data_IF_820863639689
#
_entry.id   IF_820863639689
#
_cell.length_a   1.000
_cell.length_b   1.000
_cell.length_c   1.000
_cell.angle_alpha   90.00
_cell.angle_beta   90.00
_cell.angle_gamma   90.00
#
_symmetry.space_group_name_H-M   'P 1'
#
loop_
_entity.id
_entity.type
_entity.pdbx_description
1 polymer ?
#
# COMPACT_ATOMS: atom_id res chain seq x y z
N UNK A 1 29.35 27.32 6.90
CA UNK A 1 27.66 27.42 7.28
C UNK A 1 27.15 26.84 6.26
N UNK A 2 27.06 25.58 5.99
CA UNK A 2 26.20 24.90 4.44
C UNK A 2 24.59 25.69 4.56
N UNK A 3 24.74 26.37 3.82
CA UNK A 3 23.33 26.91 3.19
C UNK A 3 22.60 25.68 2.92
N UNK A 4 21.92 25.09 3.51
CA UNK A 4 21.18 24.18 2.49
C UNK A 4 20.21 24.70 1.68
N UNK A 5 20.22 24.59 0.67
CA UNK A 5 19.65 24.78 -0.61
C UNK A 5 18.04 23.56 -0.31
N UNK A 6 17.35 25.11 -0.26
CA UNK A 6 15.80 23.61 0.05
C UNK A 6 15.45 23.66 -1.37
N UNK A 7 15.38 22.62 -1.54
CA UNK A 7 14.74 22.07 -3.23
C UNK A 7 13.69 22.87 -3.79
N UNK A 8 13.87 23.31 -4.94
CA UNK A 8 13.04 24.59 -5.79
C UNK A 8 11.07 23.93 -5.63
N UNK A 9 11.44 22.62 -5.82
CA UNK A 9 9.59 22.08 -5.92
C UNK A 9 9.08 21.98 -4.23
N UNK A 10 10.10 22.04 -3.27
CA UNK A 10 9.40 22.22 -1.69
C UNK A 10 9.03 23.77 -1.71
N UNK A 11 9.62 24.72 -2.09
CA UNK A 11 9.93 25.89 -2.15
C UNK A 11 8.24 26.45 -2.68
N UNK A 12 8.10 25.87 -4.46
CA UNK A 12 6.69 26.09 -4.70
C UNK A 12 5.58 25.34 -4.09
N UNK A 13 5.90 24.09 -3.54
CA UNK A 13 4.80 23.50 -2.81
C UNK A 13 4.29 24.54 -1.68
N UNK A 14 5.68 24.89 -1.11
CA UNK A 14 4.68 25.99 0.30
C UNK A 14 4.46 26.98 0.24
N UNK A 15 4.90 27.63 -1.01
CA UNK A 15 4.51 29.03 -1.63
C UNK A 15 3.32 28.74 -2.02
N UNK A 16 2.70 27.81 -2.74
CA UNK A 16 1.44 27.66 -3.55
C UNK A 16 0.14 26.89 -2.49
N UNK A 17 0.80 26.44 -1.06
CA UNK A 17 -0.10 26.03 -0.44
C UNK A 17 -0.13 26.88 1.31
N UNK A 18 0.78 28.09 1.13
CA UNK A 18 0.65 29.11 2.00
C UNK A 18 -0.38 29.73 2.49
N UNK A 19 -1.51 29.81 1.11
CA UNK A 19 -2.20 30.42 1.57
C UNK A 19 -3.83 29.37 2.18
N UNK A 20 -3.56 27.87 2.01
CA UNK A 20 -4.27 27.16 2.72
C UNK A 20 -4.17 26.98 4.15
N UNK A 21 -3.28 27.61 4.80
CA UNK A 21 -2.86 27.29 6.45
C UNK A 21 -3.87 27.48 7.01
N UNK A 22 -5.13 28.89 6.89
CA UNK A 22 -6.28 29.19 7.53
C UNK A 22 -6.93 27.97 7.57
N UNK A 23 -7.41 27.35 6.16
CA UNK A 23 -8.20 26.48 6.39
C UNK A 23 -7.87 25.19 6.78
N UNK A 24 -6.47 24.56 7.05
CA UNK A 24 -5.81 23.43 7.71
C UNK A 24 -6.11 23.64 9.28
N UNK A 25 -6.17 25.17 9.49
CA UNK A 25 -6.14 25.63 11.44
C UNK A 25 -7.69 24.88 11.90
N UNK A 26 -8.68 25.14 10.76
CA UNK A 26 -9.77 24.99 11.19
C UNK A 26 -9.86 23.40 10.89
N UNK A 27 -9.40 22.37 10.63
CA UNK A 27 -9.28 21.28 10.77
C UNK A 27 -8.94 20.59 12.40
N UNK A 28 -10.08 20.00 13.03
CA UNK A 28 -9.66 19.42 14.43
C UNK A 28 -9.05 18.38 14.34
N UNK A 29 -8.07 18.67 15.48
CA UNK A 29 -6.74 17.60 15.58
C UNK A 29 -7.60 16.27 16.15
N UNK A 30 -6.71 15.38 15.41
CA UNK A 30 -7.47 13.77 15.75
C UNK A 30 -6.91 13.73 17.25
N UNK A 31 -7.81 13.30 17.39
CA UNK A 31 -8.27 12.77 19.14
C UNK A 31 -7.24 11.66 19.33
N UNK A 32 -6.00 11.68 20.35
CA UNK A 32 -5.51 9.93 20.68
C UNK A 32 -6.19 9.25 21.28
N UNK A 33 -7.17 9.05 22.17
CA UNK A 33 -7.84 8.40 23.10
C UNK A 33 -8.81 7.31 21.83
N UNK A 34 -8.89 7.92 20.85
CA UNK A 34 -9.69 7.53 19.65
C UNK A 34 -9.51 6.31 18.65
N UNK A 35 -9.79 5.13 18.83
CA UNK A 35 -9.40 3.95 18.01
C UNK A 35 -9.96 4.21 16.45
N UNK A 36 -8.84 4.79 15.71
CA UNK A 36 -9.70 4.71 13.74
C UNK A 36 -9.53 3.58 13.67
N UNK A 37 -9.85 3.23 12.19
CA UNK A 37 -10.21 2.42 11.88
C UNK A 37 -9.56 2.39 10.08
N UNK A 38 -9.97 2.10 9.29
CA UNK A 38 -9.93 1.92 7.52
C UNK A 38 -11.03 2.60 7.32
N UNK A 39 -11.93 2.19 8.35
CA UNK A 39 -13.21 3.15 7.65
C UNK A 39 -12.93 4.97 7.89
N UNK A 40 -12.52 5.45 8.51
CA UNK A 40 -12.25 6.73 9.02
C UNK A 40 -11.21 7.40 7.81
N UNK A 41 -10.06 6.37 7.02
CA UNK A 41 -9.18 6.85 6.53
C UNK A 41 -9.32 6.31 4.70
N UNK A 42 -10.65 5.83 4.42
CA UNK A 42 -11.21 5.00 2.74
C UNK A 42 -12.49 5.86 2.72
N UNK A 43 -12.65 6.20 3.91
CA UNK A 43 -14.37 7.03 3.41
C UNK A 43 -14.28 8.56 4.29
N UNK A 44 -13.13 9.45 4.35
CA UNK A 44 -12.78 10.79 5.12
C UNK A 44 -13.11 11.60 4.10
N UNK A 45 -14.09 12.62 4.30
CA UNK A 45 -14.79 14.22 3.34
C UNK A 45 -13.26 14.14 2.38
N UNK A 46 -13.62 14.11 1.69
CA UNK A 46 -12.14 15.17 0.50
C UNK A 46 -12.99 16.31 0.12
N UNK A 47 -11.84 17.60 0.79
CA UNK A 47 -12.06 18.60 0.02
C UNK A 47 -11.23 18.93 -0.90
N UNK A 48 -11.97 19.34 -2.36
CA UNK A 48 -11.09 19.95 -3.65
C UNK A 48 -11.07 21.47 -3.71
N UNK A 49 -10.04 21.89 -3.57
CA UNK A 49 -9.04 23.08 -4.10
C UNK A 49 -8.71 23.50 -5.13
N UNK A 50 -8.78 24.57 -5.77
CA UNK A 50 -7.60 25.12 -6.67
C UNK A 50 -7.21 26.37 -6.03
N UNK A 51 -5.96 26.41 -7.01
CA UNK A 51 -5.33 28.35 -6.21
C UNK A 51 -5.92 28.57 -7.40
N UNK A 52 -6.00 30.30 -7.22
CA UNK A 52 -6.05 31.07 -8.20
C UNK A 52 -5.24 32.43 -7.75
N UNK A 53 -4.66 33.34 -8.51
CA UNK A 53 -4.52 35.16 -8.51
C UNK A 53 -5.82 35.50 -8.78
N UNK A 54 -5.57 36.55 -7.51
CA UNK A 54 -6.78 37.52 -7.46
C UNK A 54 -5.67 38.89 -7.25
N UNK A 55 -5.50 40.41 -7.54
CA UNK A 55 -5.10 41.46 -7.31
C UNK A 55 -3.82 40.68 -6.53
N UNK A 56 -3.02 39.95 -7.36
CA UNK A 56 -1.13 39.68 -7.63
C UNK A 56 -1.23 38.68 -6.28
N UNK A 57 -2.58 38.39 -5.73
CA UNK A 57 -2.17 37.25 -4.10
C UNK A 57 -2.78 35.50 -4.87
N UNK A 58 -1.81 34.95 -4.22
CA UNK A 58 -2.80 33.54 -4.05
C UNK A 58 -3.96 33.22 -2.87
N UNK A 59 -5.03 33.29 -3.72
CA UNK A 59 -6.55 32.57 -3.08
C UNK A 59 -6.91 31.02 -3.45
N UNK A 60 -6.96 30.42 -1.98
CA UNK A 60 -7.90 29.56 -2.37
C UNK A 60 -9.08 29.64 -2.97
N UNK A 61 -9.88 28.49 -4.18
CA UNK A 61 -10.61 28.69 -3.96
C UNK A 61 -11.48 27.18 -4.15
N UNK A 62 -12.29 27.07 -3.41
CA UNK A 62 -13.13 25.79 -3.23
C UNK A 62 -13.89 25.43 -4.72
N UNK A 63 -13.65 23.88 -5.17
CA UNK A 63 -14.34 23.48 -6.08
C UNK A 63 -15.48 23.20 -5.79
N UNK A 64 -16.50 23.14 -4.88
CA UNK A 64 -17.70 22.57 -4.25
C UNK A 64 -17.49 20.83 -3.95
N UNK A 65 -18.56 20.65 -3.22
CA UNK A 65 -18.69 19.39 -2.67
C UNK A 65 -18.57 18.38 -4.05
N UNK A 66 -17.99 17.65 -4.14
CA UNK A 66 -17.61 16.12 -5.03
C UNK A 66 -18.40 15.77 -4.21
N UNK A 67 -19.41 15.66 -3.56
CA UNK A 67 -20.47 14.71 -2.75
C UNK A 67 -21.37 13.41 -3.99
N UNK A 68 -21.01 13.65 -5.11
CA UNK A 68 -21.24 12.40 -5.91
C UNK A 68 -20.62 11.64 -6.79
N UNK A 69 -19.07 12.15 -6.68
CA UNK A 69 -17.73 11.28 -7.24
C UNK A 69 -17.42 10.56 -5.51
N UNK A 70 -18.59 9.58 -5.90
CA UNK A 70 -18.14 8.34 -4.74
C UNK A 70 -16.29 7.95 -4.82
N UNK A 71 -15.99 7.11 -3.84
CA UNK A 71 -15.04 6.71 -4.13
C UNK A 71 -14.56 6.31 -5.21
N UNK A 72 -14.81 6.28 -6.45
CA UNK A 72 -15.06 5.80 -7.17
C UNK A 72 -13.52 4.93 -8.04
N UNK A 73 -12.44 5.66 -7.38
CA UNK A 73 -11.64 4.96 -7.63
C UNK A 73 -10.94 3.95 -6.54
N UNK A 74 -11.64 3.80 -5.58
CA UNK A 74 -11.38 2.80 -4.27
C UNK A 74 -12.28 2.02 -4.29
N UNK A 75 -11.77 0.34 -4.04
CA UNK A 75 -12.50 -0.63 -3.71
C UNK A 75 -13.11 -1.40 -5.22
N UNK A 76 -13.36 -2.36 -5.49
CA UNK A 76 -13.44 -3.53 -7.06
C UNK A 76 -14.84 -4.26 -6.30
N UNK A 77 -15.84 -4.21 -7.40
CA UNK A 77 -16.64 -5.33 -7.47
C UNK A 77 -16.42 -6.54 -8.00
N UNK A 78 -16.17 -7.90 -7.26
CA UNK A 78 -15.68 -8.77 -7.90
C UNK A 78 -16.30 -9.77 -8.83
N UNK A 79 -15.83 -10.37 -10.17
CA UNK A 79 -16.88 -10.90 -11.03
C UNK A 79 -17.61 -11.78 -10.06
N UNK A 80 -18.77 -12.26 -10.69
CA UNK A 80 -19.48 -13.93 -9.58
C UNK A 80 -18.55 -15.32 -9.84
N UNK A 81 -17.37 -14.91 -11.01
CA UNK A 81 -16.93 -16.13 -11.48
C UNK A 81 -15.55 -16.81 -10.62
N UNK A 82 -15.31 -15.67 -9.67
CA UNK A 82 -14.60 -15.45 -8.55
C UNK A 82 -15.05 -15.72 -7.47
N UNK A 83 -14.64 -17.00 -7.17
CA UNK A 83 -14.48 -18.10 -5.72
C UNK A 83 -13.59 -17.27 -4.63
N UNK A 84 -13.56 -16.56 -3.92
CA UNK A 84 -13.13 -16.23 -2.49
C UNK A 84 -13.66 -16.41 -1.34
N UNK A 85 -14.69 -17.35 -0.81
CA UNK A 85 -14.78 -17.68 0.10
C UNK A 85 -14.03 -18.22 0.83
N UNK A 86 -12.71 -18.93 0.55
CA UNK A 86 -11.55 -19.29 1.39
C UNK A 86 -11.19 -17.99 2.01
N UNK A 87 -11.24 -16.95 1.85
CA UNK A 87 -10.82 -16.02 2.85
C UNK A 87 -11.69 -15.29 3.99
N UNK A 88 -11.50 -14.96 4.64
CA UNK A 88 -12.09 -14.28 6.22
C UNK A 88 -12.24 -13.03 5.22
N UNK A 89 -13.69 -12.40 5.24
CA UNK A 89 -13.73 -11.18 5.24
C UNK A 89 -14.03 -10.31 6.44
N UNK A 90 -13.38 -8.94 6.46
CA UNK A 90 -13.37 -7.91 7.50
C UNK A 90 -14.30 -6.93 6.97
N UNK A 91 -15.07 -6.06 7.44
CA UNK A 91 -15.62 -5.06 7.83
C UNK A 91 -14.05 -3.63 7.75
N UNK A 92 -14.46 -2.61 6.95
CA UNK A 92 -13.18 -1.51 7.01
C UNK A 92 -13.29 -0.90 8.71
N UNK A 93 -14.61 -0.81 9.54
CA UNK A 93 -14.80 -0.60 11.01
C UNK A 93 -13.73 -1.55 11.97
N UNK A 94 -13.93 -2.59 11.92
CA UNK A 94 -13.26 -3.84 12.29
C UNK A 94 -11.60 -3.62 12.15
N UNK A 95 -10.88 -3.28 11.53
CA UNK A 95 -9.72 -2.71 11.28
C UNK A 95 -8.98 -1.70 11.59
N UNK A 96 -8.42 -1.64 12.68
CA UNK A 96 -7.90 -0.69 13.38
C UNK A 96 -6.25 -0.24 12.49
N UNK A 97 -6.60 1.36 12.28
CA UNK A 97 -5.12 1.80 11.83
C UNK A 97 -4.50 2.63 12.74
N UNK A 98 -3.10 2.99 12.80
CA UNK A 98 -1.64 3.44 13.91
C UNK A 98 -2.38 4.87 13.36
N UNK A 99 -2.46 5.46 14.38
CA UNK A 99 -2.25 6.97 14.43
C UNK A 99 -0.45 7.73 14.64
N UNK A 100 -0.46 8.25 13.24
CA UNK A 100 0.89 9.17 13.38
C UNK A 100 0.42 10.38 13.98
N UNK A 101 1.34 10.86 15.07
CA UNK A 101 1.48 11.78 15.50
C UNK A 101 0.78 13.09 15.55
N UNK A 102 0.37 13.19 14.09
CA UNK A 102 -0.62 14.25 14.13
C UNK A 102 -1.51 14.46 12.43
N UNK A 103 -1.75 13.16 12.29
CA UNK A 103 -2.61 12.73 11.04
C UNK A 103 -3.00 11.25 10.91
N UNK A 104 -3.98 10.86 9.82
CA UNK A 104 -4.13 9.34 9.32
C UNK A 104 -3.21 9.46 8.31
N UNK A 105 -3.02 7.97 7.56
CA UNK A 105 -2.19 7.93 6.68
C UNK A 105 -3.45 7.77 5.82
N UNK A 106 -2.60 8.70 4.71
CA UNK A 106 -4.19 8.54 3.23
C UNK A 106 -4.41 7.42 2.98
N UNK A 107 -2.99 6.31 2.44
CA UNK A 107 -3.72 5.38 2.71
C UNK A 107 -2.86 4.22 3.55
N UNK A 108 -3.62 4.22 4.52
CA UNK A 108 -2.80 3.12 5.57
C UNK A 108 -2.51 1.60 5.47
N UNK A 109 -1.40 1.29 5.19
CA UNK A 109 -0.47 0.49 4.89
C UNK A 109 -0.03 -0.67 6.25
N UNK A 110 0.18 -0.33 7.43
CA UNK A 110 -0.26 -1.15 8.47
C UNK A 110 -1.30 -0.90 8.84
N UNK A 111 -1.80 -2.44 9.87
CA UNK A 111 -3.60 -2.30 9.57
C UNK A 111 -3.20 -3.53 11.13
N UNK A 112 -4.26 -3.51 11.94
CA UNK A 112 -4.44 -4.44 13.32
C UNK A 112 -6.07 -5.10 12.91
N UNK A 113 -6.38 -6.33 12.98
CA UNK A 113 -7.43 -6.88 12.57
C UNK A 113 -7.42 -7.39 14.78
N UNK A 114 -8.62 -7.21 14.80
CA UNK A 114 -9.25 -7.69 16.08
C UNK A 114 -9.25 -8.87 15.93
N UNK A 115 -8.77 -10.09 17.21
CA UNK A 115 -8.34 -11.01 16.72
C UNK A 115 -7.01 -11.80 16.57
N UNK A 116 -6.35 -10.58 15.72
CA UNK A 116 -4.51 -11.41 15.49
C UNK A 116 -4.01 -10.54 16.41
N UNK A 117 -3.29 -11.91 16.24
CA UNK A 117 -1.77 -11.48 17.15
C UNK A 117 -0.76 -10.47 16.59
N UNK A 118 -1.01 -10.45 15.43
CA UNK A 118 0.70 -9.50 14.38
C UNK A 118 -0.57 -8.60 13.55
N UNK A 119 0.28 -7.64 13.51
CA UNK A 119 -0.40 -6.63 12.26
C UNK A 119 -0.50 -6.83 10.78
N UNK A 120 -1.08 -6.56 10.11
CA UNK A 120 -1.31 -6.79 9.18
C UNK A 120 -0.88 -5.59 7.78
N UNK A 121 -0.53 -5.93 6.50
CA UNK A 121 0.11 -5.18 5.49
C UNK A 121 -1.37 -5.20 5.44
N UNK A 122 -2.08 -3.73 4.48
CA UNK A 122 -3.47 -3.19 4.14
C UNK A 122 -2.29 -3.03 2.55
N UNK A 123 -3.19 -4.09 1.85
CA UNK A 123 -2.92 -3.01 -0.09
C UNK A 123 -4.69 -3.22 -0.35
N UNK A 124 -4.63 -1.47 -0.43
CA UNK A 124 -5.37 -0.91 -0.92
C UNK A 124 -5.95 -1.71 -2.56
N UNK A 125 -7.08 -1.30 -2.65
CA UNK A 125 -7.55 -2.17 -4.09
C UNK A 125 -7.87 -0.77 -4.98
N UNK A 126 -8.00 -0.73 -6.06
CA UNK A 126 -8.39 0.75 -7.05
C UNK A 126 -9.14 -0.24 -8.12
N UNK A 127 -10.00 0.20 -8.54
CA UNK A 127 -11.16 0.22 -9.51
C UNK A 127 -10.44 -0.39 -10.54
N UNK A 128 -10.45 -1.92 -11.30
CA UNK A 128 -9.76 -2.60 -12.09
C UNK A 128 -10.07 -3.69 -12.35
N UNK A 129 -9.34 -4.82 -13.12
CA UNK A 129 -8.80 -5.90 -12.86
C UNK A 129 -7.82 -6.15 -11.44
N UNK A 130 -8.86 -6.37 -10.30
CA UNK A 130 -8.14 -7.56 -9.18
C UNK A 130 -8.43 -8.49 -9.09
N UNK A 131 -9.58 -8.84 -10.00
CA UNK A 131 -9.76 -10.45 -10.05
C UNK A 131 -8.49 -11.22 -9.89
N UNK A 132 -7.15 -10.90 -11.13
CA UNK A 132 -6.05 -11.31 -11.12
C UNK A 132 -5.55 -11.59 -10.04
N UNK A 133 -5.56 -10.69 -9.41
CA UNK A 133 -4.60 -10.31 -8.13
C UNK A 133 -4.69 -11.19 -6.72
N UNK A 134 -6.56 -11.38 -7.12
CA UNK A 134 -6.82 -11.86 -5.71
C UNK A 134 -6.87 -13.76 -5.69
N UNK A 135 -6.80 -14.05 -7.23
CA UNK A 135 -6.58 -15.42 -7.44
C UNK A 135 -5.05 -15.95 -7.23
N UNK A 136 -4.40 -14.87 -7.76
CA UNK A 136 -2.89 -15.21 -7.36
C UNK A 136 -2.64 -15.29 -6.02
N UNK A 137 -3.18 -14.35 -5.14
CA UNK A 137 -3.42 -14.82 -3.84
C UNK A 137 -3.85 -16.15 -2.81
N UNK A 138 -4.93 -16.53 -3.87
CA UNK A 138 -5.79 -17.43 -3.50
C UNK A 138 -4.68 -18.69 -3.71
N UNK A 139 -3.65 -18.97 -4.72
CA UNK A 139 -3.09 -19.91 -4.89
C UNK A 139 -1.98 -19.78 -3.82
N UNK A 140 -1.29 -19.04 -3.24
CA UNK A 140 -0.48 -18.83 -2.23
C UNK A 140 -0.98 -19.14 -0.72
N UNK A 141 -2.40 -19.24 -0.72
CA UNK A 141 -3.40 -19.50 0.27
C UNK A 141 -3.16 -21.46 0.34
N UNK A 142 -3.58 -21.73 -0.84
CA UNK A 142 -3.22 -23.41 -0.55
C UNK A 142 -1.80 -23.85 -0.71
N UNK A 143 -1.07 -23.08 -0.67
CA UNK A 143 0.68 -23.47 -0.38
C UNK A 143 0.98 -23.60 0.69
N UNK A 144 0.28 -23.06 2.13
CA UNK A 144 0.64 -23.06 3.50
C UNK A 144 2.34 -23.45 3.76
N UNK A 145 3.07 -23.06 3.08
CA UNK A 145 4.52 -23.48 3.26
C UNK A 145 5.33 -22.34 3.23
N UNK A 146 5.07 -21.07 3.09
CA UNK A 146 5.50 -20.12 3.18
C UNK A 146 4.63 -19.23 4.59
N UNK A 147 4.94 -19.25 5.76
CA UNK A 147 4.50 -18.21 6.66
C UNK A 147 4.40 -17.16 6.45
N UNK A 148 5.71 -16.34 6.07
CA UNK A 148 5.37 -15.03 5.09
C UNK A 148 4.56 -14.69 4.00
N UNK A 149 4.23 -14.94 3.84
CA UNK A 149 3.40 -14.88 2.11
C UNK A 149 1.43 -15.08 2.89
N UNK A 150 1.57 -15.31 4.43
CA UNK A 150 0.00 -15.79 4.85
C UNK A 150 -0.96 -14.92 4.30
N UNK A 151 -1.59 -15.05 3.68
CA UNK A 151 -3.09 -14.03 2.78
C UNK A 151 -3.69 -13.96 4.97
N UNK A 152 -4.47 -12.75 5.18
CA UNK A 152 -4.78 -12.60 5.78
C UNK A 152 -6.76 -12.45 6.12
N UNK A 153 -7.40 -11.94 4.98
CA UNK A 153 -8.33 -11.81 4.72
C UNK A 153 -8.78 -10.76 3.35
N UNK A 154 -9.88 -10.43 3.24
CA UNK A 154 -10.27 -9.41 2.65
C UNK A 154 -10.97 -8.26 3.40
N UNK A 155 -10.55 -7.08 2.93
CA UNK A 155 -11.66 -6.24 3.71
C UNK A 155 -12.67 -5.31 2.11
N UNK A 156 -14.04 -5.66 3.02
CA UNK A 156 -15.05 -5.48 2.41
C UNK A 156 -16.29 -4.46 2.55
N UNK A 157 -16.64 -3.23 2.43
CA UNK A 157 -17.85 -2.62 2.23
C UNK A 157 -18.98 -3.16 2.55
N UNK A 158 -20.27 -2.35 3.14
CA UNK A 158 -21.38 -3.17 2.81
C UNK A 158 -22.62 -3.43 1.58
N UNK A 159 -21.72 -2.74 0.29
CA UNK A 159 -22.15 -2.24 -0.64
C UNK A 159 -21.19 -4.11 -1.43
N UNK A 160 -20.69 -4.86 -0.72
CA UNK A 160 -19.83 -6.12 -0.93
C UNK A 160 -18.34 -5.24 -2.19
N UNK A 161 -17.97 -4.34 -2.23
CA UNK A 161 -16.70 -3.84 -2.72
C UNK A 161 -15.66 -4.35 -1.82
N UNK A 162 -14.71 -4.75 -2.45
CA UNK A 162 -13.51 -5.18 -1.78
C UNK A 162 -12.92 -4.05 -1.80
N UNK A 163 -12.50 -3.18 -1.00
CA UNK A 163 -11.81 -2.16 -0.67
C UNK A 163 -10.10 -3.06 -0.70
N UNK A 164 -9.21 -3.87 -0.74
CA UNK A 164 -8.34 -4.66 -0.12
C UNK A 164 -8.12 -5.76 0.60
N UNK A 165 -6.55 -6.43 0.07
CA UNK A 165 -6.23 -6.76 0.59
C UNK A 165 -5.41 -7.36 2.21
N UNK A 166 -5.79 -8.05 3.29
CA UNK A 166 -5.59 -7.94 4.44
C UNK A 166 -4.17 -8.94 4.23
N UNK A 167 -2.66 -8.84 4.23
CA UNK A 167 -1.74 -9.77 4.10
C UNK A 167 -0.62 -9.68 5.03
N UNK A 168 -0.17 -10.27 5.59
CA UNK A 168 1.26 -10.62 6.47
C UNK A 168 1.53 -9.39 6.26
N UNK A 169 2.11 -8.81 7.73
CA UNK A 169 2.72 -7.61 7.49
C UNK A 169 4.76 -8.17 8.16
N UNK A 170 5.55 -7.65 6.79
CA UNK A 170 6.68 -7.60 7.36
C UNK A 170 7.13 -6.68 7.48
N UNK A 171 7.80 -6.81 8.56
CA UNK A 171 8.74 -5.41 9.05
C UNK A 171 10.12 -5.65 8.52
N UNK A 172 10.25 -4.23 7.68
CA UNK A 172 11.41 -3.91 7.14
C UNK A 172 12.19 -2.86 7.15
N UNK A 173 11.78 -1.90 8.19
CA UNK A 173 11.63 -0.56 8.41
C UNK A 173 11.99 0.51 6.89
N UNK A 174 11.27 0.34 5.64
CA UNK A 174 10.98 0.59 4.05
C UNK A 174 11.91 0.30 3.59
N UNK A 175 13.31 -1.09 4.03
CA UNK A 175 14.23 -1.54 3.10
C UNK A 175 13.74 -2.22 1.77
N UNK A 176 13.92 -1.88 0.79
CA UNK A 176 13.73 -2.77 -0.02
C UNK A 176 15.52 -2.50 -0.42
N UNK A 177 15.95 -4.31 -1.51
CA UNK A 177 16.71 -4.71 -1.85
C UNK A 177 17.19 -3.19 -3.03
N UNK A 178 16.43 -2.77 -3.76
CA UNK A 178 16.56 -1.52 -4.27
C UNK A 178 17.22 0.08 -3.49
N UNK A 179 17.16 -0.17 -2.04
CA UNK A 179 17.96 0.82 -1.23
C UNK A 179 19.10 0.85 -1.04
N UNK A 180 19.83 -0.54 -1.20
CA UNK A 180 20.86 -1.14 -0.70
C UNK A 180 22.23 -0.96 -2.15
N UNK A 181 22.99 -0.31 -1.93
CA UNK A 181 24.22 0.16 -2.54
C UNK A 181 24.81 -1.39 -2.83
N UNK A 182 24.30 -1.66 -4.04
CA UNK A 182 25.40 -2.63 -4.52
C UNK A 182 27.21 -3.21 -4.43
N UNK A 183 27.68 -2.29 -3.94
CA UNK A 183 28.95 -1.54 -3.90
C UNK A 183 29.71 -1.43 -2.67
N UNK A 184 28.50 -1.88 -1.58
CA UNK A 184 28.67 -1.81 0.07
C UNK A 184 29.48 -3.13 0.54
N UNK A 185 30.61 -2.88 0.62
CA UNK A 185 31.58 -4.55 1.36
C UNK A 185 30.45 -4.49 2.90
N UNK A 186 29.78 -3.33 3.52
CA UNK A 186 29.09 -4.45 4.53
C UNK A 186 27.54 -5.44 4.06
N UNK A 187 27.37 -5.74 3.03
CA UNK A 187 26.14 -6.18 2.55
C UNK A 187 26.87 -7.65 2.20
N UNK A 188 28.53 -7.94 1.79
CA UNK A 188 28.83 -8.69 0.61
C UNK A 188 28.38 -9.85 1.31
N UNK A 189 28.48 -10.47 2.27
CA UNK A 189 28.04 -12.04 2.74
C UNK A 189 26.59 -12.16 2.62
N UNK A 190 25.63 -10.98 2.96
CA UNK A 190 23.96 -10.97 3.03
C UNK A 190 23.53 -11.14 1.86
N UNK A 191 24.56 -10.21 0.25
CA UNK A 191 24.20 -10.50 -1.43
C UNK A 191 23.84 -12.36 -1.24
N UNK A 192 24.64 -13.08 -1.28
CA UNK A 192 24.67 -14.95 -1.04
C UNK A 192 23.82 -14.96 -0.44
N UNK A 193 23.27 -14.66 0.94
CA UNK A 193 22.50 -15.17 1.24
C UNK A 193 21.15 -14.37 1.20
N UNK A 194 20.65 -13.53 0.34
CA UNK A 194 19.68 -12.95 -0.21
C UNK A 194 19.85 -13.73 -1.72
N UNK A 195 20.52 -14.29 -2.53
CA UNK A 195 20.19 -14.43 -3.62
C UNK A 195 19.65 -15.78 -3.29
N UNK A 196 20.37 -17.21 -2.37
CA UNK A 196 20.19 -18.34 -1.76
C UNK A 196 18.35 -18.12 -1.34
N UNK A 197 18.22 -16.85 -0.49
CA UNK A 197 16.63 -16.89 0.08
C UNK A 197 15.72 -16.70 -1.43
N UNK A 198 16.54 -16.09 -1.87
CA UNK A 198 15.00 -15.57 -3.36
C UNK A 198 15.16 -16.80 -4.33
N UNK A 199 16.01 -17.59 -4.84
CA UNK A 199 16.36 -18.54 -5.37
C UNK A 199 15.37 -19.69 -4.37
N UNK A 200 15.39 -20.10 -3.34
CA UNK A 200 14.81 -21.01 -2.70
C UNK A 200 13.06 -20.72 -2.99
N UNK A 201 13.03 -19.44 -2.43
CA UNK A 201 11.30 -19.45 -3.17
C UNK A 201 11.01 -19.00 -3.80
N UNK A 202 11.60 -18.88 -5.31
CA UNK A 202 11.39 -18.97 -6.82
C UNK A 202 11.68 -20.78 -6.62
N UNK A 203 12.41 -21.27 -6.51
CA UNK A 203 12.04 -22.53 -6.81
C UNK A 203 10.97 -23.39 -6.32
N UNK A 204 10.46 -22.97 -5.07
CA UNK A 204 8.96 -23.22 -4.44
C UNK A 204 8.07 -22.82 -5.03
N UNK A 205 7.66 -21.64 -5.70
CA UNK A 205 6.85 -21.23 -6.33
C UNK A 205 6.61 -21.64 -7.72
N UNK A 206 7.63 -22.25 -8.59
CA UNK A 206 7.89 -22.83 -9.65
C UNK A 206 7.49 -24.26 -9.74
N UNK A 207 7.44 -24.80 -8.73
CA UNK A 207 7.34 -26.50 -8.36
C UNK A 207 6.12 -26.03 -7.97
N UNK A 208 4.86 -25.25 -8.05
CA UNK A 208 3.65 -25.43 -8.07
C UNK A 208 2.71 -24.33 -9.22
N UNK A 209 3.51 -24.09 -10.14
CA UNK A 209 3.17 -23.19 -10.99
C UNK A 209 2.63 -22.07 -11.19
N UNK A 210 3.21 -21.37 -10.13
CA UNK A 210 3.72 -20.12 -9.43
C UNK A 210 4.20 -19.19 -9.66
N UNK A 211 4.51 -18.32 -11.00
CA UNK A 211 5.07 -17.41 -11.47
C UNK A 211 4.71 -16.15 -10.66
N UNK A 212 6.24 -15.35 -10.33
CA UNK A 212 6.04 -14.31 -9.53
C UNK A 212 5.90 -12.80 -10.46
N UNK A 213 6.52 -12.75 -11.64
CA UNK A 213 5.67 -11.67 -12.78
C UNK A 213 6.04 -10.26 -12.25
N UNK A 214 6.65 -9.62 -11.51
CA UNK A 214 7.41 -8.73 -11.63
C UNK A 214 8.60 -8.37 -10.29
N UNK A 215 9.68 -9.68 -11.75
CA UNK A 215 11.07 -9.52 -10.95
C UNK A 215 11.57 -8.37 -10.66
N UNK A 216 11.92 -7.53 -9.53
CA UNK A 216 12.54 -6.32 -9.53
C UNK A 216 13.47 -6.11 -7.85
N UNK A 217 14.66 -5.64 -7.82
CA UNK A 217 14.80 -4.82 -6.30
C UNK A 217 13.76 -4.43 -5.76
N UNK A 218 12.73 -3.41 -5.65
CA UNK A 218 12.16 -2.98 -5.09
C UNK A 218 11.27 -3.69 -4.98
N UNK A 219 10.45 -4.96 -5.12
CA UNK A 219 9.78 -5.93 -4.88
C UNK A 219 10.18 -7.19 -4.01
N UNK A 220 11.43 -6.39 -3.56
CA UNK A 220 11.99 -7.59 -2.65
C UNK A 220 12.35 -6.71 -1.00
N UNK A 221 11.64 -7.29 -0.48
CA UNK A 221 11.93 -6.53 0.95
C UNK A 221 12.95 -7.42 1.80
N UNK A 222 13.43 -6.07 2.23
CA UNK A 222 14.55 -6.90 3.30
C UNK A 222 14.46 -6.50 4.80
N UNK A 223 13.55 -7.92 5.97
CA UNK A 223 13.01 -7.46 6.59
C UNK A 223 14.21 -7.85 7.82
N UNK A 224 13.49 -7.10 9.04
CA UNK A 224 14.13 -6.93 10.48
C UNK A 224 15.47 -7.69 10.87
N UNK A 225 15.44 -8.99 10.51
CA UNK A 225 16.30 -10.05 10.78
C UNK A 225 17.37 -9.99 9.34
N UNK A 226 17.48 -9.31 8.32
CA UNK A 226 18.25 -9.44 7.32
C UNK A 226 17.49 -10.45 6.13
N UNK A 227 16.92 -10.72 6.33
CA UNK A 227 16.19 -11.80 5.22
C UNK A 227 15.05 -11.42 3.98
N UNK A 228 15.45 -11.92 3.08
CA UNK A 228 14.86 -11.42 1.71
C UNK A 228 13.67 -11.87 1.42
N UNK A 229 12.54 -11.18 1.21
CA UNK A 229 11.22 -11.60 1.28
C UNK A 229 10.69 -10.79 0.41
N UNK A 230 9.94 -11.59 -1.30
CA UNK A 230 9.27 -11.39 -2.34
C UNK A 230 7.94 -11.21 -2.59
N UNK A 231 7.36 -9.75 -2.42
CA UNK A 231 6.21 -9.37 -2.55
C UNK A 231 5.85 -9.18 -4.01
N UNK A 232 4.31 -8.61 -3.85
CA UNK A 232 4.23 -7.92 -5.20
C UNK A 232 3.88 -8.94 -6.20
N UNK A 233 2.75 -10.07 -6.03
CA UNK A 233 2.49 -11.00 -6.80
C UNK A 233 1.55 -11.15 -7.66
N UNK A 234 0.76 -9.63 -8.01
CA UNK A 234 -0.10 -9.23 -8.80
C UNK A 234 -0.28 -9.71 -10.14
N UNK A 235 1.31 -10.22 -10.57
CA UNK A 235 1.22 -10.17 -11.80
C UNK A 235 1.19 -8.76 -12.92
N UNK A 236 1.13 -7.62 -12.32
CA UNK A 236 1.89 -6.12 -12.93
C UNK A 236 3.00 -6.45 -14.35
N UNK A 237 2.77 -6.32 -14.94
CA UNK A 237 3.54 -5.94 -16.05
C UNK A 237 4.60 -5.17 -16.21
N UNK A 238 5.81 -5.07 -15.70
CA UNK A 238 6.77 -3.98 -16.24
C UNK A 238 6.85 -3.66 -18.04
N UNK A 239 6.53 -2.85 -18.66
CA UNK A 239 6.76 -2.95 -19.86
C UNK A 239 8.50 -2.75 -19.82
N UNK A 240 8.74 -3.75 -20.54
CA UNK A 240 10.29 -3.65 -21.11
C UNK A 240 11.08 -5.27 -20.75
N UNK A 241 10.77 -5.57 -19.50
CA UNK A 241 11.78 -6.75 -18.98
C UNK A 241 11.04 -8.20 -20.07
N UNK A 242 9.76 -8.42 -20.55
CA UNK A 242 9.74 -9.68 -21.05
C UNK A 242 8.51 -9.70 -22.07
N UNK A 243 8.28 -10.50 -22.84
CA UNK A 243 7.81 -9.85 -24.19
C UNK A 243 5.88 -10.77 -23.29
N UNK A 244 5.52 -9.64 -24.22
CA UNK A 244 4.15 -9.78 -24.24
C UNK A 244 3.18 -11.16 -24.55
N UNK A 245 2.73 -12.33 -23.73
CA UNK A 245 1.95 -13.51 -23.96
C UNK A 245 2.60 -14.65 -23.61
N UNK A 246 3.60 -14.82 -22.79
CA UNK A 246 4.07 -15.62 -22.07
C UNK A 246 3.78 -15.20 -20.00
N UNK A 247 2.42 -16.30 -20.00
CA UNK A 247 1.88 -16.03 -18.98
C UNK A 247 0.91 -17.12 -18.84
#
# INVERSE_FOLDING_TARGET
MDSEYEDPLDEMHDWTLHPFLPIFHEIAPLNPSQKYTLEDCLFTEELHYTVQVVEDKLVPVYLGDTKNMKHDLTGASLPSSVDYSAFPIYHPREVQVPISANSLPGIPRKVFIHGKTRSSFFKIVYGGDIAREILTYQRFAWLNSIPRFSHQGLVQDDDGYVMGLALSYIDCDRATLNCIDGHDPNFSELRQKWVDQISHTLKHFHSHNIIWGDAKAANVLIDINKDACLVNFGGGYTKGWVEKGKV
#
